data_IF_655937299891
#
_entry.id   IF_655937299891
#
_cell.length_a   1.000
_cell.length_b   1.000
_cell.length_c   1.000
_cell.angle_alpha   90.00
_cell.angle_beta   90.00
_cell.angle_gamma   90.00
#
_symmetry.space_group_name_H-M   'P 1'
#
loop_
_entity.id
_entity.type
_entity.pdbx_description
1 polymer ?
#
# COMPACT_ATOMS: atom_id res chain seq x y z
N UNK A 1 -11.45 31.37 4.64
CA UNK A 1 -10.36 30.34 4.13
C UNK A 1 -10.29 29.19 5.07
N UNK A 2 -10.65 28.31 4.94
CA UNK A 2 -10.67 27.00 5.48
C UNK A 2 -8.70 26.86 5.76
N UNK A 3 -8.26 26.61 7.15
CA UNK A 3 -6.24 25.97 7.17
C UNK A 3 -6.87 24.98 6.63
N UNK A 4 -5.09 24.90 6.10
CA UNK A 4 -4.78 23.73 4.76
C UNK A 4 -4.56 22.21 6.01
N UNK A 5 -4.58 22.59 7.50
CA UNK A 5 -4.20 21.63 8.66
C UNK A 5 -6.24 21.09 8.28
N UNK A 6 -7.12 21.99 8.23
CA UNK A 6 -8.66 21.08 8.62
C UNK A 6 -9.10 20.33 7.25
N UNK A 7 -8.11 21.03 5.83
CA UNK A 7 -8.34 20.25 4.72
C UNK A 7 -7.80 18.65 4.70
N UNK A 8 -6.67 18.72 4.90
CA UNK A 8 -5.65 17.74 5.37
C UNK A 8 -6.46 16.40 6.34
N UNK A 9 -7.24 16.99 7.29
CA UNK A 9 -8.09 15.90 8.10
C UNK A 9 -9.36 15.44 7.68
N UNK A 10 -10.02 16.37 6.98
CA UNK A 10 -10.95 15.80 6.22
C UNK A 10 -11.05 14.63 4.87
N UNK A 11 -9.77 14.93 4.32
CA UNK A 11 -9.45 13.84 3.52
C UNK A 11 -8.93 12.80 4.35
N UNK A 12 -8.35 12.64 5.29
CA UNK A 12 -7.63 11.46 5.96
C UNK A 12 -9.59 10.77 6.41
N UNK A 13 -9.90 11.60 7.01
CA UNK A 13 -11.21 11.21 7.56
C UNK A 13 -12.17 10.19 6.75
N UNK A 14 -12.32 11.14 5.15
CA UNK A 14 -12.88 10.24 4.31
C UNK A 14 -12.15 9.30 4.01
N UNK A 15 -11.06 9.05 3.67
CA UNK A 15 -10.11 7.62 3.33
C UNK A 15 -10.61 6.94 4.54
N UNK A 16 -9.98 6.85 6.12
CA UNK A 16 -10.58 6.44 6.93
C UNK A 16 -11.97 5.29 7.17
N UNK A 17 -13.17 6.53 6.63
CA UNK A 17 -14.40 5.99 6.81
C UNK A 17 -14.83 4.84 5.24
N UNK A 18 -14.01 5.14 4.18
CA UNK A 18 -13.74 4.71 2.93
C UNK A 18 -13.28 2.92 3.45
N UNK A 19 -11.93 2.87 3.88
CA UNK A 19 -11.53 1.67 3.82
C UNK A 19 -12.15 0.59 5.54
N UNK A 20 -12.89 1.04 6.15
CA UNK A 20 -13.93 0.63 6.74
C UNK A 20 -15.04 -0.58 6.14
N UNK A 21 -15.60 0.04 4.79
CA UNK A 21 -16.55 -1.05 4.06
C UNK A 21 -16.04 -2.67 4.05
N UNK A 22 -16.91 -3.61 4.09
CA UNK A 22 -16.66 -4.53 3.97
C UNK A 22 -16.57 -5.06 2.35
N UNK A 23 -15.05 -5.38 1.99
CA UNK A 23 -14.91 -5.73 0.88
C UNK A 23 -15.77 -7.01 0.30
N UNK A 24 -16.89 -7.02 -0.66
CA UNK A 24 -17.79 -8.30 -1.17
C UNK A 24 -16.63 -8.75 -2.24
N UNK A 25 -16.05 -9.76 -1.93
CA UNK A 25 -14.74 -10.23 -2.93
C UNK A 25 -15.86 -11.00 -3.64
N UNK A 26 -16.31 -10.95 -5.15
CA UNK A 26 -16.74 -11.80 -6.20
C UNK A 26 -15.66 -12.83 -6.61
N UNK A 27 -15.74 -14.11 -6.31
CA UNK A 27 -15.21 -15.18 -6.46
C UNK A 27 -15.11 -15.21 -7.81
N UNK A 28 -14.36 -14.77 -8.71
CA UNK A 28 -14.67 -14.93 -10.18
C UNK A 28 -14.11 -16.67 -10.42
N UNK A 29 -15.53 -16.83 -10.96
CA UNK A 29 -15.49 -17.87 -11.60
C UNK A 29 -14.85 -18.09 -13.07
N UNK A 30 -13.42 -18.39 -13.12
CA UNK A 30 -13.06 -18.07 -14.04
C UNK A 30 -11.67 -18.80 -14.40
N UNK A 31 -10.53 -19.13 -15.63
CA UNK A 31 -9.57 -19.24 -16.10
C UNK A 31 -8.63 -17.91 -16.23
N UNK A 32 -8.71 -16.78 -15.19
CA UNK A 32 -8.35 -15.84 -15.54
C UNK A 32 -6.69 -16.47 -14.95
N UNK A 33 -5.79 -15.79 -16.00
CA UNK A 33 -4.68 -15.62 -15.70
C UNK A 33 -4.04 -15.24 -14.46
N UNK A 34 -2.90 -16.56 -14.05
CA UNK A 34 -2.32 -16.02 -12.98
C UNK A 34 -1.95 -14.15 -12.45
N UNK A 35 -1.46 -13.86 -13.50
CA UNK A 35 -0.79 -12.20 -13.24
C UNK A 35 -2.29 -11.23 -13.40
N UNK A 36 -3.12 -11.67 -13.99
CA UNK A 36 -4.57 -10.94 -13.98
C UNK A 36 -4.93 -10.73 -12.88
N UNK A 37 -4.90 -12.34 -12.34
CA UNK A 37 -5.70 -12.10 -10.72
C UNK A 37 -4.93 -11.38 -9.78
N UNK A 38 -3.40 -11.62 -10.20
CA UNK A 38 -2.78 -11.06 -8.75
C UNK A 38 -2.86 -9.49 -9.20
N UNK A 39 -3.15 -9.06 -10.40
CA UNK A 39 -3.04 -7.54 -10.48
C UNK A 39 -4.25 -6.91 -10.00
N UNK A 40 -5.37 -7.68 -10.45
CA UNK A 40 -6.94 -6.85 -9.86
C UNK A 40 -6.86 -7.28 -8.30
N UNK A 41 -6.11 -7.82 -7.73
CA UNK A 41 -6.21 -8.29 -6.34
C UNK A 41 -6.25 -7.10 -5.54
N UNK A 42 -5.26 -6.09 -5.41
CA UNK A 42 -4.73 -4.83 -4.71
C UNK A 42 -6.39 -3.75 -4.82
N UNK A 43 -6.48 -3.96 -6.25
CA UNK A 43 -7.93 -3.17 -6.32
C UNK A 43 -8.81 -3.90 -6.20
N UNK A 44 -8.90 -4.94 -5.55
CA UNK A 44 -10.57 -5.26 -5.09
C UNK A 44 -10.61 -4.97 -3.49
N UNK A 45 -9.45 -4.81 -2.59
CA UNK A 45 -9.84 -4.38 -1.46
C UNK A 45 -8.96 -2.78 -0.89
N UNK A 46 -9.94 -1.86 0.19
CA UNK A 46 -9.88 -0.70 0.07
C UNK A 46 -8.47 -0.67 0.75
N UNK A 47 -8.45 -1.95 2.17
CA UNK A 47 -7.23 -1.60 2.88
C UNK A 47 -6.17 -1.65 1.83
N UNK A 48 -6.08 -2.25 0.94
CA UNK A 48 -4.53 -2.87 -0.12
C UNK A 48 -4.13 -1.06 -1.00
N UNK A 49 -5.41 -0.59 -1.52
CA UNK A 49 -5.45 0.39 -1.93
C UNK A 49 -5.35 2.03 -1.32
N UNK A 50 -5.34 2.09 -0.07
CA UNK A 50 -5.53 2.83 0.83
C UNK A 50 -3.76 2.65 1.02
N UNK A 51 -3.36 1.80 1.62
CA UNK A 51 -2.18 1.50 2.22
C UNK A 51 -1.02 2.09 1.02
N UNK A 52 -1.63 1.68 -0.13
CA UNK A 52 -0.62 1.56 -1.48
C UNK A 52 -0.71 2.92 -1.68
N UNK A 53 -1.72 3.74 -1.47
CA UNK A 53 -1.46 4.77 -2.32
C UNK A 53 -1.16 5.68 -1.18
N UNK A 54 -1.06 5.32 0.06
CA UNK A 54 -0.88 6.94 0.96
C UNK A 54 0.92 6.31 1.31
N UNK A 55 1.68 5.02 0.92
CA UNK A 55 2.91 4.89 0.80
C UNK A 55 3.50 6.13 -0.25
N UNK A 56 3.03 6.12 -1.69
CA UNK A 56 3.07 6.70 -2.45
C UNK A 56 3.57 8.93 -1.83
N UNK A 57 1.82 8.37 -1.13
CA UNK A 57 1.55 10.02 -0.73
C UNK A 57 2.56 10.65 0.30
N UNK A 58 2.76 9.80 1.16
CA UNK A 58 3.64 9.68 2.11
C UNK A 58 5.08 10.11 1.72
N UNK A 59 5.52 9.43 0.32
CA UNK A 59 6.85 9.41 0.29
C UNK A 59 6.91 10.86 -0.31
N UNK A 60 5.88 11.67 -1.32
CA UNK A 60 5.85 12.69 -1.88
C UNK A 60 6.08 14.07 -0.97
N UNK A 61 5.11 13.47 0.38
CA UNK A 61 5.50 14.27 1.49
C UNK A 61 6.85 14.91 1.84
N UNK A 62 7.74 13.61 1.88
CA UNK A 62 8.51 13.66 3.20
C UNK A 62 9.58 14.00 1.53
N UNK A 63 9.64 13.94 -0.14
CA UNK A 63 10.24 14.03 -0.91
C UNK A 63 11.99 13.29 -0.53
N UNK A 64 12.70 14.05 -1.25
CA UNK A 64 14.25 13.44 -1.62
C UNK A 64 14.61 11.90 -1.56
N UNK A 65 15.26 10.88 -1.00
CA UNK A 65 15.15 9.49 -1.50
C UNK A 65 14.45 8.98 -1.52
N UNK A 66 13.31 9.32 -0.30
CA UNK A 66 12.06 8.79 0.10
C UNK A 66 11.19 8.58 -1.23
N UNK A 67 11.03 9.43 -2.46
CA UNK A 67 10.30 9.25 -3.62
C UNK A 67 10.41 8.23 -3.69
N UNK A 68 11.76 7.33 -4.07
CA UNK A 68 12.06 5.74 -4.33
C UNK A 68 12.10 4.94 -3.64
N UNK A 69 12.90 5.15 -2.30
CA UNK A 69 13.47 4.12 -1.73
C UNK A 69 12.23 3.60 -0.81
N UNK A 70 11.10 4.14 -0.59
CA UNK A 70 9.79 3.84 0.10
C UNK A 70 9.48 2.99 -0.68
N UNK A 71 8.54 3.34 -2.26
CA UNK A 71 7.61 2.31 -3.00
C UNK A 71 8.88 1.14 -3.25
N UNK A 72 10.27 1.08 -3.53
CA UNK A 72 10.79 0.06 -3.48
C UNK A 72 10.65 -0.81 -2.37
N UNK A 73 10.56 0.00 -1.53
CA UNK A 73 10.73 -0.75 0.11
C UNK A 73 9.80 -1.86 0.08
N UNK A 74 8.58 -1.13 -0.05
CA UNK A 74 7.51 -2.07 0.02
C UNK A 74 7.53 -3.03 -1.24
N UNK A 75 7.22 -2.58 -2.45
CA UNK A 75 7.12 -3.81 -3.61
C UNK A 75 8.49 -5.17 -3.08
N UNK A 76 9.97 -4.44 -2.38
CA UNK A 76 10.90 -5.75 -2.27
C UNK A 76 10.44 -6.41 -1.55
N UNK A 77 9.80 -6.23 -0.28
CA UNK A 77 9.94 -6.49 1.23
C UNK A 77 8.21 -7.45 1.10
N UNK A 78 7.10 -7.22 0.65
CA UNK A 78 6.29 -7.54 -0.23
C UNK A 78 6.39 -9.01 -1.03
N UNK A 79 7.81 -8.69 -2.26
CA UNK A 79 7.62 -9.75 -2.60
C UNK A 79 7.85 -10.93 -1.77
N UNK A 80 9.14 -10.74 -0.90
CA UNK A 80 9.62 -11.59 0.02
C UNK A 80 8.76 -11.97 0.95
N UNK A 81 7.44 -11.09 1.62
CA UNK A 81 6.69 -12.01 2.18
C UNK A 81 5.72 -12.85 1.43
N UNK A 82 5.34 -12.55 0.41
CA UNK A 82 4.92 -13.05 -0.54
C UNK A 82 5.26 -14.50 -0.93
N UNK A 83 6.85 -14.81 -0.99
CA UNK A 83 7.60 -15.80 -0.91
C UNK A 83 7.48 -16.86 0.44
N UNK A 84 7.38 -16.19 1.41
CA UNK A 84 7.39 -16.98 2.77
C UNK A 84 5.70 -17.66 3.08
N UNK A 85 4.82 -16.38 2.45
CA UNK A 85 3.65 -16.96 2.36
C UNK A 85 2.97 -18.11 1.34
N UNK A 86 3.49 -18.15 0.38
CA UNK A 86 3.33 -19.33 -0.57
C UNK A 86 4.25 -20.74 -0.12
N UNK A 87 5.87 -20.15 0.96
CA UNK A 87 5.78 -21.54 1.31
C UNK A 87 5.22 -21.86 2.46
N UNK A 88 4.35 -21.27 3.03
CA UNK A 88 3.55 -21.87 4.36
C UNK A 88 4.18 -21.48 5.40
N UNK A 89 4.80 -20.15 5.38
CA UNK A 89 5.84 -20.29 6.55
C UNK A 89 5.10 -19.22 7.62
N UNK A 90 4.66 -19.54 8.63
CA UNK A 90 3.95 -18.85 9.89
C UNK A 90 4.24 -17.68 10.11
N UNK A 91 3.15 -16.55 9.98
CA UNK A 91 4.14 -15.11 10.29
C UNK A 91 2.49 -14.98 10.99
N UNK A 92 3.27 -14.55 12.74
CA UNK A 92 1.84 -14.11 13.76
C UNK A 92 1.35 -12.55 13.07
N UNK A 93 0.35 -12.33 13.47
CA UNK A 93 -0.51 -10.71 13.65
C UNK A 93 -0.19 -10.58 11.74
N UNK A 94 -0.50 -11.53 11.26
CA UNK A 94 -0.89 -10.93 10.06
C UNK A 94 -1.75 -10.26 8.91
N UNK A 95 -3.07 -10.49 9.79
CA UNK A 95 -4.54 -9.58 9.71
C UNK A 95 -4.44 -8.52 10.75
N UNK A 96 -3.78 -8.68 11.77
CA UNK A 96 -3.91 -7.36 12.83
C UNK A 96 -2.95 -6.27 12.22
N UNK A 97 -2.04 -6.52 11.08
CA UNK A 97 -0.86 -5.86 10.85
C UNK A 97 -1.32 -5.02 9.86
N UNK A 98 -1.99 -5.25 8.84
CA UNK A 98 -2.51 -5.08 7.86
C UNK A 98 -3.70 -4.27 8.01
N UNK A 99 -4.75 -3.93 9.37
CA UNK A 99 -5.50 -3.28 9.89
C UNK A 99 -4.44 -2.27 10.43
N UNK A 100 -3.38 -2.47 11.54
CA UNK A 100 -2.61 -1.38 11.46
C UNK A 100 -2.47 -0.42 10.82
N UNK A 101 -1.32 -0.86 9.33
CA UNK A 101 -1.24 -0.09 8.66
C UNK A 101 -1.89 0.69 7.62
N UNK A 102 -2.96 0.26 7.90
CA UNK A 102 -4.17 1.54 7.64
C UNK A 102 -3.96 2.60 8.28
N UNK A 103 -4.28 2.67 9.50
CA UNK A 103 -4.05 3.52 10.34
C UNK A 103 -3.05 4.47 10.37
N UNK A 104 -1.67 3.69 10.50
CA UNK A 104 -0.69 4.00 10.97
C UNK A 104 0.02 4.85 9.64
N UNK A 105 -0.62 4.58 8.53
CA UNK A 105 0.38 5.30 7.15
C UNK A 105 -0.86 6.49 6.92
N UNK A 106 -2.33 6.21 7.35
CA UNK A 106 -3.06 7.24 7.23
C UNK A 106 -2.88 8.35 7.82
N UNK A 107 -2.63 8.19 9.83
CA UNK A 107 -1.77 8.63 10.19
C UNK A 107 -0.44 9.68 10.37
N UNK A 108 0.40 9.00 9.63
CA UNK A 108 1.41 9.25 8.93
C UNK A 108 1.18 10.99 7.70
N UNK A 109 0.92 10.18 7.12
CA UNK A 109 0.10 11.37 6.13
C UNK A 109 -0.72 12.53 6.28
N UNK A 110 -1.78 12.38 7.14
CA UNK A 110 -2.47 12.72 7.91
C UNK A 110 -1.56 13.87 8.35
N UNK A 111 -0.77 13.47 9.14
CA UNK A 111 0.27 14.51 10.36
C UNK A 111 1.19 15.34 9.38
N UNK A 112 1.56 14.84 7.72
CA UNK A 112 2.76 14.95 7.20
C UNK A 112 3.90 14.59 8.24
N UNK A 113 4.10 13.15 8.84
CA UNK A 113 5.42 13.13 9.46
C UNK A 113 6.63 13.54 9.12
N UNK A 114 7.38 13.99 9.19
CA UNK A 114 8.75 13.96 8.29
C UNK A 114 9.32 13.32 9.27
N UNK A 115 10.15 11.63 8.36
CA UNK A 115 10.47 10.70 9.12
C UNK A 115 12.09 10.64 8.12
N UNK A 116 13.70 10.30 9.55
CA UNK A 116 14.44 9.74 8.20
C UNK A 116 14.12 8.70 7.60
N UNK A 117 14.61 8.52 5.90
CA UNK A 117 14.47 7.57 4.90
C UNK A 117 14.31 6.59 5.56
N UNK A 118 15.18 5.79 6.36
CA UNK A 118 15.32 4.61 6.96
C UNK A 118 14.77 4.24 7.88
N UNK A 119 14.41 5.33 8.96
CA UNK A 119 12.88 4.29 9.72
C UNK A 119 11.79 4.50 8.92
N UNK A 120 11.28 5.04 7.43
CA UNK A 120 10.10 4.76 7.15
C UNK A 120 10.37 3.65 6.23
N UNK A 121 11.53 3.63 5.70
CA UNK A 121 11.75 1.96 4.80
C UNK A 121 11.55 0.81 6.18
N UNK A 122 11.89 1.17 7.24
CA UNK A 122 11.50 0.02 8.27
C UNK A 122 10.39 0.42 8.66
N UNK A 123 9.16 1.19 8.92
CA UNK A 123 8.03 1.16 8.75
C UNK A 123 6.98 0.56 7.93
N UNK A 124 7.43 0.90 6.50
CA UNK A 124 6.85 0.51 5.31
C UNK A 124 6.72 -0.95 4.86
N UNK A 125 8.01 -1.12 5.16
CA UNK A 125 9.02 -2.63 4.71
C UNK A 125 8.15 -3.90 6.55
N UNK A 126 7.79 -3.38 7.04
CA UNK A 126 7.10 -4.37 8.10
C UNK A 126 5.96 -4.75 7.28
N UNK A 127 4.85 -3.70 7.01
CA UNK A 127 3.42 -3.52 7.03
C UNK A 127 3.57 -4.51 5.55
N UNK A 128 4.60 -4.34 4.41
CA UNK A 128 4.92 -4.52 3.40
C UNK A 128 4.64 -6.21 3.03
N UNK A 129 5.64 -6.66 4.62
CA UNK A 129 6.05 -8.22 4.80
C UNK A 129 4.33 -8.30 5.16
N UNK A 130 2.98 -8.42 5.62
CA UNK A 130 1.82 -8.66 5.96
C UNK A 130 1.47 -8.50 4.94
N UNK A 131 1.28 -7.69 4.02
CA UNK A 131 0.49 -7.76 2.53
C UNK A 131 1.44 -8.94 1.85
N UNK A 132 2.58 -8.84 1.62
CA UNK A 132 3.15 -9.86 1.09
C UNK A 132 2.38 -11.36 1.42
N UNK A 133 3.09 -11.42 2.72
CA UNK A 133 2.70 -12.58 3.41
C UNK A 133 1.08 -13.30 3.09
N UNK A 134 0.34 -12.78 3.32
CA UNK A 134 -1.43 -12.90 3.19
C UNK A 134 -1.51 -13.28 1.93
N UNK A 135 -1.22 -12.25 1.10
CA UNK A 135 -1.35 -12.93 -0.63
C UNK A 135 -0.62 -13.87 -0.73
N UNK A 136 0.60 -14.08 -0.52
CA UNK A 136 1.18 -15.43 -0.91
C UNK A 136 0.57 -16.75 -0.03
N UNK A 137 -0.36 -16.63 0.77
CA UNK A 137 -0.62 -17.68 0.84
C UNK A 137 -1.98 -18.06 0.25
N UNK A 138 -2.59 -17.19 0.07
CA UNK A 138 -3.87 -17.22 -1.33
C UNK A 138 -3.14 -17.73 -2.24
N UNK A 139 -2.02 -17.71 -3.48
CA UNK A 139 -1.56 -18.26 -3.92
C UNK A 139 -2.21 -19.68 -4.37
N UNK A 140 -2.83 -20.46 -4.86
CA UNK A 140 -3.20 -22.34 -4.71
C UNK A 140 -2.21 -22.78 -5.55
N UNK A 141 -1.87 -23.66 -4.81
CA UNK A 141 -0.92 -24.53 -5.42
C UNK A 141 -0.85 -24.70 -6.77
N UNK A 142 -1.45 -25.13 -7.59
CA UNK A 142 -1.27 -25.45 -9.05
C UNK A 142 -1.96 -24.05 -9.50
N UNK A 143 -1.32 -22.65 -9.29
CA UNK A 143 -1.39 -21.69 -10.11
C UNK A 143 -0.34 -21.47 -10.12
N UNK A 144 0.40 -20.06 -11.23
CA UNK A 144 1.56 -19.84 -11.25
C UNK A 144 1.89 -18.51 -10.54
N UNK A 145 2.14 -19.18 -9.32
CA UNK A 145 2.14 -18.07 -8.12
C UNK A 145 3.18 -17.00 -8.59
N UNK A 146 4.77 -16.98 -10.05
CA UNK A 146 5.56 -15.90 -10.29
C UNK A 146 4.41 -14.98 -11.00
N UNK A 147 3.48 -15.63 -11.89
CA UNK A 147 2.64 -14.53 -12.58
C UNK A 147 1.68 -13.74 -11.45
N UNK A 148 1.29 -14.44 -10.55
CA UNK A 148 0.17 -13.65 -9.86
C UNK A 148 0.98 -12.46 -8.89
N UNK A 149 2.51 -12.98 -8.29
CA UNK A 149 3.15 -11.86 -7.99
C UNK A 149 3.67 -10.67 -8.48
N UNK A 150 4.00 -11.19 -10.03
CA UNK A 150 4.19 -9.88 -10.23
C UNK A 150 3.00 -9.25 -11.05
N UNK A 151 2.59 -9.45 -11.18
CA UNK A 151 0.74 -8.82 -11.55
C UNK A 151 0.36 -8.04 -9.90
N UNK A 152 1.02 -8.53 -8.94
CA UNK A 152 0.42 -7.76 -7.52
C UNK A 152 1.44 -7.06 -7.41
N UNK A 153 2.80 -7.13 -7.63
CA UNK A 153 3.48 -6.06 -7.91
C UNK A 153 3.62 -4.86 -8.93
N UNK A 154 3.28 -5.24 -10.19
CA UNK A 154 2.74 -4.12 -11.32
C UNK A 154 1.70 -3.37 -10.50
N UNK A 155 0.36 -3.97 -10.01
CA UNK A 155 -0.51 -3.04 -9.71
C UNK A 155 -0.20 -2.52 -8.34
N UNK A 156 0.65 -3.02 -7.36
CA UNK A 156 1.56 -1.95 -6.26
C UNK A 156 1.99 -0.90 -6.89
N UNK A 157 2.83 -1.23 -7.61
CA UNK A 157 3.67 0.44 -8.10
C UNK A 157 2.76 1.22 -8.58
N UNK A 158 1.99 0.60 -9.25
CA UNK A 158 1.22 1.88 -10.30
C UNK A 158 0.33 2.38 -9.29
N UNK A 159 -0.19 1.82 -8.19
CA UNK A 159 -1.24 2.47 -6.70
C UNK A 159 0.12 3.64 -6.18
N UNK A 160 1.35 3.02 -5.86
CA UNK A 160 2.10 4.37 -5.04
C UNK A 160 2.45 5.05 -6.61
N UNK A 161 2.30 4.91 -7.45
CA UNK A 161 3.05 5.80 -8.13
C UNK A 161 1.26 7.36 -8.67
N UNK A 162 0.38 6.82 -8.55
CA UNK A 162 -0.86 7.22 -8.35
C UNK A 162 -0.94 7.98 -6.75
N UNK A 163 -0.35 7.73 -5.95
CA UNK A 163 -0.37 8.11 -4.88
C UNK A 163 0.89 9.51 -4.93
N UNK A 164 1.98 8.89 -5.40
CA UNK A 164 3.01 10.14 -5.09
C UNK A 164 2.92 11.12 -6.54
N UNK A 165 2.23 10.81 -7.42
CA UNK A 165 1.42 11.73 -8.64
C UNK A 165 0.56 12.88 -7.13
N UNK A 166 -0.65 12.16 -6.63
CA UNK A 166 -1.45 13.58 -6.02
C UNK A 166 -0.36 14.40 -4.56
N UNK A 167 0.47 13.59 -3.97
CA UNK A 167 1.32 14.22 -3.21
C UNK A 167 2.16 15.55 -4.64
N UNK A 168 2.38 14.86 -5.08
CA UNK A 168 3.32 16.03 -5.86
C UNK A 168 2.48 16.99 -6.36
N UNK A 169 1.35 16.87 -7.10
CA UNK A 169 0.17 17.44 -7.57
C UNK A 169 -0.02 18.54 -6.75
N UNK A 170 -0.15 18.07 -5.26
CA UNK A 170 -0.90 18.95 -4.54
C UNK A 170 -0.06 20.07 -3.56
N UNK A 171 1.37 19.56 -3.77
CA UNK A 171 2.86 20.35 -3.53
C UNK A 171 2.70 21.54 -4.68
N UNK A 172 2.30 21.33 -5.43
CA UNK A 172 2.47 22.17 -6.26
C UNK A 172 1.28 23.42 -6.95
N UNK A 173 0.04 22.82 -5.94
CA UNK A 173 -1.18 23.84 -6.12
C UNK A 173 -0.56 24.32 -4.22
N UNK A 174 -0.04 24.16 -3.44
CA UNK A 174 -0.01 24.53 -2.29
C UNK A 174 1.45 24.30 -1.73
N UNK A 175 2.37 25.32 -1.93
CA UNK A 175 3.67 25.12 -1.82
C UNK A 175 3.52 25.17 -0.15
N UNK A 176 4.29 24.27 0.00
CA UNK A 176 4.49 23.85 1.53
C UNK A 176 3.59 22.29 2.17
N UNK A 177 3.54 21.67 0.80
CA UNK A 177 2.71 20.57 1.33
C UNK A 177 3.86 19.12 0.92
N UNK A 178 4.13 19.41 -0.81
CA UNK A 178 5.20 18.60 -0.45
C UNK A 178 6.30 19.39 -0.55
N UNK A 179 7.47 18.61 -0.31
CA UNK A 179 9.57 18.47 -0.13
C UNK A 179 10.34 18.22 -1.28
#
# INVERSE_FOLDING_TARGET
>A
MVPATIKRTSLSAILLLAAALPAHAHVGIGTTSSFTSGFMHPLSGLDHMTVMIAVGLWAALNGGKAIVDWPLAFVGVMLAGGTLGMLQVPVAFVEPGILASVVALGLLVALAVDLPVSAGVAVIGLFALFYGHAHGTEVSENAGGLGYMAGFAAATALLHAAGLAAGLGLGIRFPGLAR
#
